data_IF_333863096753
#
_entry.id   IF_333863096753
#
_cell.length_a   1.000
_cell.length_b   1.000
_cell.length_c   1.000
_cell.angle_alpha   90.00
_cell.angle_beta   90.00
_cell.angle_gamma   90.00
#
_symmetry.space_group_name_H-M   'P 1'
#
loop_
_entity.id
_entity.type
_entity.pdbx_description
1 polymer ?
#
# COMPACT_ATOMS: atom_id res chain seq x y z
N UNK A 1 31.31 6.14 -9.28
CA UNK A 1 30.34 4.85 -9.51
C UNK A 1 28.93 4.92 -9.94
N UNK A 2 28.72 5.48 -11.14
CA UNK A 2 27.67 5.70 -12.05
C UNK A 2 26.59 4.65 -11.67
N UNK A 3 25.57 4.97 -10.65
CA UNK A 3 24.19 4.12 -10.62
C UNK A 3 23.60 4.02 -11.60
N UNK A 4 23.57 2.74 -12.23
CA UNK A 4 22.36 2.33 -13.62
C UNK A 4 21.10 2.70 -13.58
N UNK A 5 20.60 3.31 -12.75
CA UNK A 5 18.77 3.43 -12.41
C UNK A 5 17.98 3.79 -13.43
N UNK A 6 18.45 4.00 -14.51
CA UNK A 6 17.42 4.06 -15.93
C UNK A 6 16.93 3.58 -16.90
N UNK A 7 17.73 1.80 -16.64
CA UNK A 7 16.75 1.06 -17.28
C UNK A 7 15.75 0.11 -16.67
N UNK A 8 14.26 1.03 -17.02
CA UNK A 8 13.57 0.11 -16.85
C UNK A 8 13.00 -0.96 -17.53
N UNK A 9 12.53 -2.12 -16.94
CA UNK A 9 12.10 -2.93 -17.38
C UNK A 9 10.52 -3.82 -18.29
N UNK A 10 10.34 -3.99 -19.29
CA UNK A 10 9.53 -3.98 -19.87
C UNK A 10 8.71 -5.74 -19.58
N UNK A 11 7.71 -5.70 -18.14
CA UNK A 11 7.09 -6.98 -17.92
C UNK A 11 5.67 -6.77 -18.49
N UNK A 12 5.11 -8.24 -18.43
CA UNK A 12 4.06 -8.64 -19.20
C UNK A 12 2.89 -8.78 -17.56
N UNK A 13 1.57 -7.60 -18.11
CA UNK A 13 0.74 -7.72 -17.17
C UNK A 13 0.02 -9.48 -17.20
N UNK A 14 -0.43 -9.96 -16.24
CA UNK A 14 -1.43 -11.29 -16.87
C UNK A 14 -3.16 -11.15 -17.55
N UNK A 15 -3.65 -12.13 -17.82
CA UNK A 15 -4.73 -12.01 -17.85
C UNK A 15 -5.84 -11.31 -16.98
N UNK A 16 -5.28 -11.54 -15.94
CA UNK A 16 -5.82 -11.03 -14.64
C UNK A 16 -5.60 -9.48 -13.93
N UNK A 17 -4.94 -9.50 -14.80
CA UNK A 17 -3.95 -7.33 -14.47
C UNK A 17 -3.33 -7.48 -13.69
N UNK A 18 -2.72 -8.34 -13.56
CA UNK A 18 -1.75 -8.70 -12.71
C UNK A 18 0.00 -8.27 -12.82
N UNK A 19 0.60 -7.53 -12.26
CA UNK A 19 2.22 -6.93 -12.95
C UNK A 19 3.00 -7.32 -11.97
N UNK A 20 4.16 -8.22 -11.96
CA UNK A 20 4.74 -8.99 -11.10
C UNK A 20 6.00 -7.74 -10.60
N UNK A 21 6.32 -7.30 -9.72
CA UNK A 21 7.25 -6.48 -9.53
C UNK A 21 8.72 -7.14 -9.02
N UNK A 22 9.83 -6.65 -9.78
CA UNK A 22 10.73 -7.47 -9.74
C UNK A 22 11.65 -7.89 -8.48
N UNK A 23 12.32 -8.80 -8.01
CA UNK A 23 12.79 -9.03 -7.12
C UNK A 23 13.95 -7.75 -6.57
N UNK A 24 14.73 -7.13 -7.48
CA UNK A 24 15.43 -6.11 -7.50
C UNK A 24 15.01 -4.38 -6.74
N UNK A 25 13.44 -4.36 -7.29
CA UNK A 25 13.07 -3.45 -6.89
C UNK A 25 12.34 -3.35 -5.97
N UNK A 26 11.81 -4.67 -5.56
CA UNK A 26 11.02 -4.97 -3.96
C UNK A 26 12.27 -4.79 -3.08
N UNK A 27 13.35 -5.73 -3.10
CA UNK A 27 14.23 -5.66 -2.54
C UNK A 27 14.47 -3.83 -2.11
N UNK A 28 15.10 -3.40 -3.07
CA UNK A 28 15.73 -1.93 -3.07
C UNK A 28 14.62 -1.05 -2.28
N UNK A 29 13.15 -1.29 -2.41
CA UNK A 29 12.38 -0.46 -1.77
C UNK A 29 11.51 -0.93 -0.64
N UNK A 30 12.19 -1.94 0.24
CA UNK A 30 11.87 -2.53 1.15
C UNK A 30 9.91 -3.44 0.98
N UNK A 31 9.91 -4.06 0.20
CA UNK A 31 8.54 -4.61 -0.38
C UNK A 31 8.82 -6.38 0.11
N UNK A 32 8.31 -6.08 1.19
CA UNK A 32 9.04 -7.87 1.52
C UNK A 32 7.27 -8.64 1.22
N UNK A 33 7.63 -10.24 0.80
CA UNK A 33 6.63 -10.98 0.56
C UNK A 33 6.28 -12.06 1.64
N UNK A 34 4.97 -12.46 1.97
CA UNK A 34 4.15 -11.64 1.55
C UNK A 34 3.72 -10.21 2.50
N UNK A 35 3.34 -9.19 1.43
CA UNK A 35 3.27 -7.67 2.03
C UNK A 35 2.07 -7.22 1.00
N UNK A 36 1.80 -6.11 1.69
CA UNK A 36 0.72 -5.25 0.64
C UNK A 36 1.94 -3.79 0.14
N UNK A 37 1.27 -2.96 -0.97
CA UNK A 37 1.49 -1.75 -1.13
C UNK A 37 0.71 -0.86 -1.16
N UNK A 38 0.23 0.13 -1.68
CA UNK A 38 -0.07 1.36 -1.53
C UNK A 38 0.10 1.90 -3.29
N UNK A 39 -0.82 2.28 -3.93
CA UNK A 39 -1.22 2.33 -5.53
C UNK A 39 -1.76 3.49 -5.27
N UNK A 40 -1.14 4.44 -6.16
CA UNK A 40 -2.17 5.95 -6.78
C UNK A 40 -1.40 6.11 -8.25
N UNK A 41 -2.45 7.07 -8.21
CA UNK A 41 -2.17 7.87 -9.51
C UNK A 41 -1.28 9.26 -9.43
N UNK A 42 -0.29 9.21 -9.88
CA UNK A 42 0.42 10.63 -9.46
C UNK A 42 0.81 11.04 -11.09
N UNK A 43 0.80 11.88 -11.71
CA UNK A 43 1.51 12.43 -12.75
C UNK A 43 1.07 12.11 -14.19
N UNK A 44 -0.08 11.22 -14.13
CA UNK A 44 0.06 10.05 -14.99
C UNK A 44 0.33 8.85 -15.11
N UNK A 45 1.09 8.52 -13.66
CA UNK A 45 2.13 7.52 -13.63
C UNK A 45 1.47 6.54 -12.34
N UNK A 46 1.45 5.36 -12.53
CA UNK A 46 1.20 4.38 -11.68
C UNK A 46 2.33 4.34 -10.42
N UNK A 47 2.08 5.10 -9.45
CA UNK A 47 3.11 5.15 -8.32
C UNK A 47 2.57 4.31 -7.15
N UNK A 48 3.73 3.17 -7.02
CA UNK A 48 3.58 2.27 -5.83
C UNK A 48 4.78 2.20 -4.76
N UNK A 49 3.95 2.42 -3.43
CA UNK A 49 4.67 2.41 -2.77
C UNK A 49 4.80 0.99 -1.10
N UNK A 50 5.42 1.07 -0.55
CA UNK A 50 5.77 -0.22 0.30
C UNK A 50 4.71 0.26 1.64
N UNK A 51 3.23 -0.60 2.07
CA UNK A 51 2.67 -0.19 3.09
C UNK A 51 3.02 -1.20 4.01
N UNK A 52 3.87 -0.60 5.28
CA UNK A 52 3.96 -0.87 6.51
C UNK A 52 3.08 -1.78 7.54
N UNK A 53 3.22 -2.55 8.21
CA UNK A 53 2.57 -3.59 9.13
C UNK A 53 2.47 -2.81 10.10
N UNK A 54 1.57 -3.16 10.55
CA UNK A 54 0.90 -2.85 12.31
C UNK A 54 2.40 -2.68 13.39
N UNK A 55 3.38 -4.03 13.50
CA UNK A 55 4.37 -4.35 13.67
C UNK A 55 5.59 -3.35 13.59
N UNK A 56 5.97 -3.32 12.46
CA UNK A 56 6.68 -1.94 12.27
C UNK A 56 6.13 -0.86 12.41
N UNK A 57 4.87 -0.50 12.42
CA UNK A 57 4.89 0.82 12.99
C UNK A 57 4.75 1.21 14.67
N UNK A 58 5.16 0.05 15.92
CA UNK A 58 5.23 0.25 16.54
C UNK A 58 6.87 -0.29 17.11
N UNK A 59 7.35 -0.90 16.52
CA UNK A 59 8.78 -0.57 16.88
C UNK A 59 9.81 0.60 16.94
N UNK A 60 10.81 0.54 17.52
CA UNK A 60 11.87 1.79 17.77
C UNK A 60 12.47 2.77 16.04
N UNK A 61 11.69 1.86 15.30
CA UNK A 61 12.24 2.29 13.89
C UNK A 61 10.81 3.49 12.99
N UNK A 62 9.70 3.86 14.23
CA UNK A 62 8.63 4.43 13.21
C UNK A 62 9.38 5.99 12.79
N UNK A 63 10.03 6.18 13.00
CA UNK A 63 10.77 7.36 12.84
C UNK A 63 10.94 7.82 11.17
N UNK A 64 11.61 6.77 10.36
CA UNK A 64 12.18 6.71 8.92
C UNK A 64 10.89 6.67 7.58
N UNK A 65 9.69 6.38 8.44
CA UNK A 65 8.76 6.29 7.17
C UNK A 65 8.04 7.99 7.08
N UNK A 66 8.34 8.43 6.00
CA UNK A 66 7.36 9.78 5.77
C UNK A 66 5.96 9.79 5.91
N UNK A 67 5.95 10.66 7.04
CA UNK A 67 5.22 10.24 8.15
C UNK A 67 3.81 10.80 7.91
N UNK A 68 3.58 11.33 6.38
CA UNK A 68 2.02 12.08 6.49
C UNK A 68 1.02 11.24 5.99
N UNK A 69 1.27 10.98 4.42
CA UNK A 69 0.34 10.23 3.43
C UNK A 69 -0.50 9.06 4.02
N UNK A 70 0.69 7.69 4.08
CA UNK A 70 0.51 6.36 4.47
C UNK A 70 -0.47 6.29 5.84
N UNK A 71 0.09 7.22 6.76
CA UNK A 71 -1.14 7.34 7.65
C UNK A 71 -2.13 7.95 7.64
N UNK A 72 -2.29 8.59 7.04
CA UNK A 72 -3.84 9.36 7.22
C UNK A 72 -4.23 9.11 6.02
N UNK A 73 -3.72 8.42 5.14
CA UNK A 73 -4.82 7.69 3.94
C UNK A 73 -4.98 5.94 4.79
N UNK A 74 -4.37 5.36 5.45
CA UNK A 74 -4.59 4.25 6.35
C UNK A 74 -5.86 4.73 7.39
N UNK A 75 -5.56 5.94 7.82
CA UNK A 75 -6.78 6.26 8.90
C UNK A 75 -8.37 6.45 8.11
N UNK A 76 -8.38 6.95 6.69
CA UNK A 76 -9.60 7.28 6.11
C UNK A 76 -10.22 6.13 5.46
N UNK A 77 -8.86 4.83 5.48
CA UNK A 77 -9.75 3.47 4.88
C UNK A 77 -10.30 2.97 6.42
N UNK A 78 -9.85 2.92 7.53
CA UNK A 78 -10.30 2.14 8.34
C UNK A 78 -11.56 3.10 9.35
N UNK A 79 -11.79 4.65 8.97
CA UNK A 79 -12.73 5.39 8.84
C UNK A 79 -14.43 4.73 8.63
N UNK A 80 -13.60 4.54 7.18
CA UNK A 80 -14.76 3.93 6.21
C UNK A 80 -15.15 2.84 6.37
N UNK A 81 -14.24 1.74 6.65
CA UNK A 81 -14.66 0.27 7.14
C UNK A 81 -15.67 0.51 8.46
N UNK A 82 -15.09 1.32 9.16
CA UNK A 82 -16.09 1.78 10.48
C UNK A 82 -17.16 1.95 10.18
N UNK A 83 -17.55 2.83 9.06
CA UNK A 83 -18.83 3.63 8.28
C UNK A 83 -19.81 2.49 8.05
N UNK A 84 -18.79 1.81 7.41
CA UNK A 84 -20.28 0.04 6.95
C UNK A 84 -20.44 -0.79 7.77
N UNK A 85 -19.93 -0.42 9.16
CA UNK A 85 -19.96 -1.40 10.29
C UNK A 85 -21.34 -1.07 10.84
N UNK A 86 -21.22 -0.14 10.60
CA UNK A 86 -22.17 1.04 12.00
C UNK A 86 -23.32 0.71 10.76
N UNK A 87 -23.37 1.33 9.36
CA UNK A 87 -24.47 0.90 9.12
C UNK A 87 -25.27 -0.36 8.90
N UNK A 88 -24.62 -1.28 8.86
CA UNK A 88 -24.60 -2.57 8.41
C UNK A 88 -25.58 -3.45 10.07
N UNK A 89 -24.70 -3.00 11.38
CA UNK A 89 -25.23 -2.72 12.41
C UNK A 89 -26.63 -2.13 13.08
N UNK A 90 -26.78 -0.73 12.07
CA UNK A 90 -28.10 0.25 12.62
C UNK A 90 -29.10 -0.37 11.85
N UNK A 91 -28.80 -1.20 10.48
CA UNK A 91 -29.61 -1.87 9.61
C UNK A 91 -30.44 -3.60 10.25
N UNK A 92 -29.52 -4.02 11.03
CA UNK A 92 -29.79 -5.10 11.43
C UNK A 92 -30.58 -5.14 12.89
N UNK A 93 -30.57 -4.24 13.52
CA UNK A 93 -31.23 -3.89 14.76
C UNK A 93 -32.63 -2.76 14.18
N UNK A 94 -32.66 -2.15 12.83
CA UNK A 94 -33.91 -1.77 12.56
C UNK A 94 -35.06 -3.06 11.96
N UNK A 95 -34.53 -4.33 11.69
CA UNK A 95 -35.48 -5.74 11.26
C UNK A 95 -35.68 -6.36 11.86
N UNK A 96 -35.44 -6.01 13.66
CA UNK A 96 -35.94 -6.64 14.83
C UNK A 96 -37.13 -6.27 15.72
#
# INVERSE_FOLDING_TARGET
MSSNTDRGEIIRVSKKGQATIPKELRERFGIETPGKVYIREEEGKIVVEPLPTVEEMRGTHAGEYERGAVLEHLRELKDADKQREAERDSRLERHR
#
